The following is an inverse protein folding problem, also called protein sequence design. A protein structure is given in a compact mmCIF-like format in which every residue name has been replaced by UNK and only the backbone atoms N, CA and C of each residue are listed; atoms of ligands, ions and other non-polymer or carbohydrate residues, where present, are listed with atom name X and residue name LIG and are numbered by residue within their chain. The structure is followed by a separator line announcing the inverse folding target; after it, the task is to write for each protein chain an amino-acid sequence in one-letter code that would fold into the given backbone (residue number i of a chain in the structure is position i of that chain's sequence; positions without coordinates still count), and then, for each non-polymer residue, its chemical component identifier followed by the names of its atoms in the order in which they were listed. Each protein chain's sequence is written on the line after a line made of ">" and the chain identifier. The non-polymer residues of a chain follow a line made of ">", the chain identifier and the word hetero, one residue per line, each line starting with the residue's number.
data_IF_160746307404
#
_entry.id   IF_160746307404
#
_cell.length_a   1.000
_cell.length_b   1.000
_cell.length_c   1.000
_cell.angle_alpha   90.00
_cell.angle_beta   90.00
_cell.angle_gamma   90.00
#
_symmetry.space_group_name_H-M   'P 1'
#
loop_
_entity.id
_entity.type
_entity.pdbx_description
1 polymer ?
#
# COMPACT_ATOMS: atom_id res chain seq x y z
N UNK A 1 4.52 10.40 7.00
CA UNK A 1 5.16 9.27 6.65
C UNK A 1 5.78 8.71 5.97
N UNK A 2 6.81 8.12 5.97
CA UNK A 2 7.64 8.04 4.96
C UNK A 2 7.81 6.85 3.93
N UNK A 3 7.87 6.33 3.11
CA UNK A 3 8.06 5.17 2.33
C UNK A 3 8.65 3.91 3.16
N UNK A 4 9.70 3.96 3.57
CA UNK A 4 10.62 2.95 4.47
C UNK A 4 9.74 2.17 5.51
N UNK A 5 9.01 3.51 6.36
CA UNK A 5 8.06 3.09 7.48
C UNK A 5 6.86 2.34 6.87
N UNK A 6 6.38 2.43 5.59
CA UNK A 6 4.96 1.70 5.29
C UNK A 6 5.50 0.69 4.97
N UNK A 7 6.60 0.51 4.39
CA UNK A 7 7.18 -0.81 3.81
C UNK A 7 7.84 -1.27 5.22
N UNK A 8 8.17 -1.57 6.21
CA UNK A 8 8.33 -1.50 7.15
C UNK A 8 6.98 -2.21 8.14
N UNK A 9 6.05 -1.80 7.77
CA UNK A 9 4.52 -1.90 8.46
C UNK A 9 4.16 -2.98 7.78
N UNK A 10 4.16 -2.85 6.64
CA UNK A 10 3.76 -4.13 5.44
C UNK A 10 4.78 -5.47 6.10
N UNK A 11 5.81 -5.21 6.09
CA UNK A 11 6.68 -6.74 6.40
C UNK A 11 6.24 -7.54 7.86
N UNK A 12 5.93 -6.50 8.68
CA UNK A 12 6.29 -6.67 9.99
C UNK A 12 4.57 -7.19 10.34
N UNK A 13 3.16 -6.34 9.53
CA UNK A 13 2.33 -7.03 9.73
C UNK A 13 2.43 -8.42 8.90
N UNK A 14 2.88 -9.08 7.53
CA UNK A 14 3.09 -10.30 7.17
C UNK A 14 4.01 -11.12 7.66
N UNK A 15 4.61 -10.49 8.40
CA UNK A 15 5.64 -11.81 9.61
C UNK A 15 4.98 -12.27 10.96
N UNK A 16 3.81 -11.00 11.15
CA UNK A 16 2.99 -11.45 12.61
C UNK A 16 1.87 -12.47 11.85
N UNK A 17 1.12 -12.34 10.79
CA UNK A 17 0.25 -13.28 10.12
C UNK A 17 0.83 -14.50 10.07
N UNK A 18 2.16 -14.63 9.75
CA UNK A 18 2.78 -16.36 8.92
C UNK A 18 4.14 -16.79 9.65
N UNK A 19 4.49 -16.12 10.49
CA UNK A 19 5.49 -16.85 11.79
C UNK A 19 4.75 -17.53 12.77
N UNK A 20 2.85 -17.19 12.83
CA UNK A 20 2.27 -17.68 13.50
C UNK A 20 2.08 -19.19 13.40
N UNK A 21 2.36 -19.60 12.01
CA UNK A 21 2.14 -20.85 11.34
C UNK A 21 3.28 -21.50 11.78
N UNK A 22 3.10 -23.15 12.39
CA UNK A 22 3.88 -23.62 12.69
C UNK A 22 4.92 -23.87 11.92
N UNK A 23 6.12 -23.96 12.47
CA UNK A 23 7.44 -24.20 11.64
C UNK A 23 7.46 -25.52 10.27
N UNK A 24 6.24 -26.41 10.43
CA UNK A 24 5.95 -27.66 9.67
C UNK A 24 5.31 -27.15 8.22
N UNK A 25 4.56 -25.98 8.44
CA UNK A 25 3.87 -25.42 7.35
C UNK A 25 4.73 -24.57 5.97
N UNK A 26 4.23 -24.99 5.14
CA UNK A 26 5.20 -24.50 3.57
C UNK A 26 4.94 -22.94 3.74
N UNK A 27 6.13 -22.42 3.34
CA UNK A 27 6.45 -20.97 3.18
C UNK A 27 4.97 -20.64 2.14
N UNK A 28 3.97 -19.17 2.67
CA UNK A 28 2.92 -18.62 1.51
C UNK A 28 3.65 -18.47 0.48
N UNK A 29 2.41 -18.35 -0.29
CA UNK A 29 2.87 -17.71 -1.98
C UNK A 29 2.00 -16.65 -2.18
N UNK A 30 2.88 -15.64 -2.36
CA UNK A 30 2.16 -14.00 -2.66
C UNK A 30 1.94 -13.43 -3.91
N UNK A 31 0.69 -12.53 -3.99
CA UNK A 31 0.83 -11.53 -5.25
C UNK A 31 0.45 -10.18 -4.70
N UNK A 32 1.20 -9.55 -5.05
CA UNK A 32 1.62 -7.63 -4.10
C UNK A 32 1.11 -6.99 -5.03
N UNK A 33 -0.32 -6.61 -4.13
CA UNK A 33 -1.21 -5.59 -5.23
C UNK A 33 -0.81 -4.37 -4.61
N UNK A 34 -0.86 -3.24 -5.18
CA UNK A 34 -0.52 -1.41 -4.61
C UNK A 34 -1.45 -0.94 -5.56
N UNK A 35 -2.17 0.26 -5.19
CA UNK A 35 -2.82 1.16 -5.57
C UNK A 35 -2.04 2.94 -5.77
N UNK A 36 -2.04 3.31 -6.51
CA UNK A 36 -1.06 4.76 -6.19
C UNK A 36 0.08 4.73 -5.28
N UNK A 37 -0.27 5.48 -3.99
CA UNK A 37 0.91 5.28 -2.94
C UNK A 37 1.01 3.55 -2.73
N UNK A 38 0.34 3.05 -2.43
CA UNK A 38 0.62 1.18 -2.58
C UNK A 38 1.48 0.35 -3.14
N UNK A 39 1.28 0.87 -4.77
CA UNK A 39 2.81 0.68 -5.52
C UNK A 39 3.79 0.68 -5.08
N UNK A 40 4.18 1.85 -4.57
CA UNK A 40 5.08 1.99 -4.25
C UNK A 40 5.66 1.35 -3.08
N UNK A 41 4.86 1.23 -2.06
CA UNK A 41 5.21 0.18 -1.47
C UNK A 41 5.25 -1.17 -1.64
N UNK A 42 4.69 -1.64 -1.96
CA UNK A 42 4.57 -3.14 -2.25
C UNK A 42 5.82 -3.55 -3.34
N UNK A 43 6.39 -2.65 -4.37
CA UNK A 43 7.54 -2.90 -5.01
C UNK A 43 8.64 -2.71 -4.39
N UNK A 44 9.06 -1.71 -3.72
CA UNK A 44 9.84 -1.81 -2.44
C UNK A 44 10.17 -2.47 -1.55
N UNK A 45 9.15 -3.14 -1.17
CA UNK A 45 8.77 -4.40 0.05
C UNK A 45 9.18 -6.13 -0.49
N UNK A 46 9.09 -5.80 -2.12
CA UNK A 46 8.61 -7.43 -2.95
C UNK A 46 10.28 -7.99 -2.27
N UNK A 47 11.39 -7.39 -2.51
CA UNK A 47 12.58 -8.23 -2.24
C UNK A 47 12.79 -8.97 -0.85
N UNK A 48 12.26 -7.96 -0.19
CA UNK A 48 12.46 -8.35 1.23
C UNK A 48 11.33 -9.51 2.07
N UNK A 49 9.75 -9.13 1.39
CA UNK A 49 9.10 -10.33 1.40
C UNK A 49 9.67 -11.86 1.04
N UNK A 50 10.45 -11.57 -0.15
CA UNK A 50 10.77 -12.91 -0.99
C UNK A 50 11.79 -13.18 -0.41
N UNK A 51 12.67 -12.51 0.58
CA UNK A 51 13.81 -12.77 1.09
C UNK A 51 13.27 -13.64 2.82
N UNK A 52 11.86 -12.96 3.40
CA UNK A 52 12.53 -13.05 4.99
C UNK A 52 10.90 -13.77 5.25
N UNK A 53 10.16 -13.86 4.04
CA UNK A 53 8.82 -14.58 4.28
C UNK A 53 8.16 -15.61 3.73
N UNK A 54 8.33 -15.39 2.19
CA UNK A 54 7.98 -16.37 1.38
C UNK A 54 7.91 -16.16 0.13
N UNK A 55 7.35 -16.78 -0.90
CA UNK A 55 7.78 -16.88 -2.12
C UNK A 55 6.78 -15.39 -3.38
N UNK A 56 6.99 -14.53 -4.05
CA UNK A 56 6.07 -13.10 -4.31
C UNK A 56 6.33 -13.97 -5.57
N UNK A 57 5.32 -14.47 -6.43
CA UNK A 57 4.85 -14.76 -7.71
C UNK A 57 4.35 -14.02 -8.31
N UNK A 58 4.04 -12.45 -7.96
CA UNK A 58 3.87 -11.16 -8.95
C UNK A 58 3.88 -10.15 -8.71
N UNK A 59 3.44 -9.39 -9.08
CA UNK A 59 3.48 -7.62 -8.60
C UNK A 59 2.72 -6.66 -9.48
N UNK A 60 1.58 -6.02 -8.98
CA UNK A 60 0.46 -5.65 -9.58
C UNK A 60 0.42 -4.11 -8.84
N UNK A 61 0.45 -2.85 -10.00
CA UNK A 61 0.69 -1.68 -9.75
C UNK A 61 0.13 -0.84 -9.98
N UNK A 62 -1.55 -0.33 -9.70
CA UNK A 62 -2.32 0.24 -10.63
C UNK A 62 -2.34 1.87 -10.12
N UNK A 63 -3.06 2.17 -11.27
CA UNK A 63 -3.01 3.87 -11.36
C UNK A 63 -1.68 4.31 -10.74
N UNK A 64 -0.67 4.00 -11.29
CA UNK A 64 1.29 4.66 -10.50
C UNK A 64 1.46 4.79 -12.28
N UNK A 65 1.76 6.00 -12.36
CA UNK A 65 3.01 6.62 -13.35
C UNK A 65 3.86 7.47 -12.95
N UNK A 66 4.66 7.55 -12.72
CA UNK A 66 5.83 8.23 -11.84
C UNK A 66 6.29 9.40 -12.66
N UNK A 67 5.47 10.17 -14.12
CA UNK A 67 6.09 10.96 -14.41
C UNK A 67 4.14 12.13 -13.96
N UNK A 68 3.33 11.55 -13.99
CA UNK A 68 1.92 12.43 -13.79
C UNK A 68 1.77 12.35 -12.20
N UNK A 69 2.36 11.33 -11.48
CA UNK A 69 2.32 11.37 -10.53
C UNK A 69 2.91 13.13 -9.83
N UNK A 70 4.12 13.15 -9.97
CA UNK A 70 5.03 14.24 -10.10
C UNK A 70 4.14 15.33 -10.56
N UNK A 71 3.76 15.89 -11.52
CA UNK A 71 2.96 16.72 -11.99
C UNK A 71 1.66 16.94 -11.44
N UNK A 72 0.75 16.14 -10.75
CA UNK A 72 -0.48 15.73 -9.85
C UNK A 72 -0.08 16.16 -8.64
N UNK A 73 0.93 15.75 -8.07
CA UNK A 73 1.33 16.14 -6.33
C UNK A 73 1.45 16.89 -6.22
N UNK A 74 1.85 18.35 -7.15
CA UNK A 74 2.08 19.72 -6.97
C UNK A 74 0.30 20.42 -6.73
N UNK A 75 -0.74 19.50 -7.45
CA UNK A 75 -1.94 20.52 -7.09
C UNK A 75 -2.88 19.61 -6.07
N UNK A 76 -2.53 18.11 -5.86
CA UNK A 76 -3.03 17.43 -4.69
C UNK A 76 -2.97 18.37 -3.62
N UNK A 77 -1.96 19.21 -3.03
CA UNK A 77 -2.17 19.97 -1.90
C UNK A 77 -3.31 20.71 -2.08
N UNK A 78 -3.89 21.42 -3.14
CA UNK A 78 -5.05 22.31 -3.24
C UNK A 78 -5.94 21.40 -2.92
N UNK A 79 -6.22 20.29 -3.68
CA UNK A 79 -7.27 19.49 -3.94
C UNK A 79 -7.98 18.79 -2.49
N UNK A 80 -6.77 18.80 -2.02
CA UNK A 80 -7.16 17.74 -0.09
C UNK A 80 -7.66 19.18 0.38
N UNK A 81 -6.76 20.08 0.66
CA UNK A 81 -7.71 21.45 1.18
C UNK A 81 -8.84 21.65 0.94
N UNK A 82 -9.27 21.28 -0.59
CA UNK A 82 -10.70 22.12 -0.62
C UNK A 82 -11.54 20.91 -0.66
N UNK A 83 -11.37 20.17 0.07
CA UNK A 83 -11.99 18.85 0.66
C UNK A 83 -12.86 19.60 2.03
N UNK A 84 -14.21 19.38 2.10
CA UNK A 84 -15.35 19.19 3.43
C UNK A 84 -13.97 19.13 4.59
N UNK A 85 -13.86 19.76 5.51
CA UNK A 85 -13.71 19.37 6.82
C UNK A 85 -14.28 18.70 7.70
N UNK A 86 -15.37 18.04 7.35
CA UNK A 86 -16.44 17.57 8.05
C UNK A 86 -18.35 17.40 6.97
N UNK A 87 -19.01 15.87 7.72
CA UNK A 87 -19.85 16.14 6.87
C UNK A 87 -20.75 15.77 7.85
N UNK A 88 -22.33 16.38 8.21
CA UNK A 88 -22.92 15.82 8.60
C UNK A 88 -23.22 14.31 8.91
N UNK A 89 -23.19 13.26 8.21
CA UNK A 89 -23.28 12.27 8.56
C UNK A 89 -22.15 11.13 7.70
N UNK A 90 -22.69 10.07 7.72
CA UNK A 90 -21.43 8.73 6.78
C UNK A 90 -22.11 8.92 5.53
N UNK A 91 -23.44 9.35 4.97
CA UNK A 91 -24.43 9.11 3.97
C UNK A 91 -23.78 10.21 3.48
N UNK A 92 -23.71 11.63 4.00
CA UNK A 92 -23.42 12.71 3.26
C UNK A 92 -21.90 12.56 3.10
N UNK A 93 -21.12 11.86 3.35
CA UNK A 93 -19.85 11.78 2.98
C UNK A 93 -19.56 11.18 1.69
N UNK A 94 -20.49 9.91 1.77
CA UNK A 94 -20.46 8.84 0.51
C UNK A 94 -21.28 9.74 -0.64
N UNK A 95 -21.95 10.64 -0.44
CA UNK A 95 -22.11 11.56 -1.51
C UNK A 95 -22.06 12.28 -2.26
N UNK A 96 -21.27 13.23 -1.65
CA UNK A 96 -19.64 13.91 -1.73
C UNK A 96 -19.06 13.32 -3.00
N UNK A 97 -18.80 14.45 -3.85
CA UNK A 97 -18.21 13.97 -5.18
C UNK A 97 -17.61 15.19 -5.88
#
# INVERSE_FOLDING_TARGET
>A
MSLERLVQDLIDLLKSMFKTADSSSPLPSFILIGHSMGGAVVSTACNRIQAEIGTVIGVVVIDVVEGTAIDALTSMGSIVAARPKGFPSIENAIEWQ
#
